data_IF_154256073103
#
_entry.id   IF_154256073103
#
_cell.length_a   1.000
_cell.length_b   1.000
_cell.length_c   1.000
_cell.angle_alpha   90.00
_cell.angle_beta   90.00
_cell.angle_gamma   90.00
#
_symmetry.space_group_name_H-M   'P 1'
#
loop_
_entity.id
_entity.type
_entity.pdbx_description
1 polymer ?
#
# COMPACT_ATOMS: atom_id res chain seq x y z
N UNK A 1 20.49 65.28 60.23
CA UNK A 1 21.64 65.32 59.74
C UNK A 1 21.50 64.66 58.50
N UNK A 2 22.22 65.10 57.44
CA UNK A 2 23.12 64.38 55.97
C UNK A 2 23.91 63.87 56.30
N UNK A 3 23.63 62.14 55.89
CA UNK A 3 24.44 61.39 55.88
C UNK A 3 25.35 61.84 55.13
N UNK A 4 27.33 61.66 55.38
CA UNK A 4 28.53 62.50 54.85
C UNK A 4 28.47 61.22 53.47
N UNK A 5 28.08 60.27 53.45
CA UNK A 5 28.47 59.14 52.51
C UNK A 5 27.17 59.04 51.29
N UNK A 6 26.47 59.78 51.26
CA UNK A 6 25.30 59.98 50.14
C UNK A 6 26.00 59.89 49.07
N UNK A 7 26.81 60.19 48.71
CA UNK A 7 27.60 60.29 47.19
C UNK A 7 27.74 58.57 46.89
N UNK A 8 28.42 57.69 47.81
CA UNK A 8 29.07 56.39 47.54
C UNK A 8 27.58 55.39 47.32
N UNK A 9 26.59 56.00 48.31
CA UNK A 9 25.21 55.49 47.99
C UNK A 9 24.80 55.14 47.25
N UNK A 10 24.72 56.36 46.55
CA UNK A 10 23.75 56.98 45.45
C UNK A 10 24.96 55.80 44.18
N UNK A 11 25.95 56.08 43.78
CA UNK A 11 26.87 55.63 43.02
C UNK A 11 26.57 53.99 43.02
N UNK A 12 26.52 53.52 43.95
CA UNK A 12 26.16 52.16 44.62
C UNK A 12 24.78 51.66 43.68
N UNK A 13 23.36 52.11 44.10
CA UNK A 13 22.19 52.01 43.53
C UNK A 13 22.52 52.24 41.89
N UNK A 14 23.05 52.92 41.12
CA UNK A 14 22.95 53.62 40.38
C UNK A 14 23.51 51.93 39.70
N UNK A 15 24.65 51.67 40.11
CA UNK A 15 25.54 50.67 39.26
C UNK A 15 24.62 49.29 39.68
N UNK A 16 23.66 49.32 40.72
CA UNK A 16 22.96 48.01 40.83
C UNK A 16 21.67 47.91 39.88
N UNK A 17 21.28 49.46 40.06
CA UNK A 17 19.85 50.00 38.88
C UNK A 17 20.25 49.77 37.00
N UNK A 18 21.76 49.64 36.88
CA UNK A 18 22.39 49.31 35.42
C UNK A 18 22.68 47.78 35.30
N UNK A 19 23.13 47.53 36.37
CA UNK A 19 22.96 45.86 36.23
C UNK A 19 21.57 44.90 35.99
N UNK A 20 20.70 45.82 36.90
CA UNK A 20 19.27 45.22 36.57
C UNK A 20 18.93 45.34 35.40
N UNK A 21 18.93 46.67 34.86
CA UNK A 21 18.23 46.89 33.66
C UNK A 21 18.61 46.39 32.86
N UNK A 22 20.22 46.01 32.32
CA UNK A 22 20.77 44.94 31.58
C UNK A 22 19.97 43.44 31.83
N UNK A 23 19.81 42.78 33.27
CA UNK A 23 19.69 41.59 33.46
C UNK A 23 18.11 41.59 32.58
N UNK A 24 17.10 42.84 32.78
CA UNK A 24 16.08 42.23 31.99
C UNK A 24 16.05 42.33 31.06
N UNK A 25 16.81 43.24 29.97
CA UNK A 25 16.87 43.60 28.80
C UNK A 25 17.82 41.80 28.24
N UNK A 26 17.99 41.43 28.53
CA UNK A 26 18.78 40.32 28.41
C UNK A 26 17.64 38.78 28.50
N UNK A 27 17.02 38.84 29.52
CA UNK A 27 16.04 38.02 29.84
C UNK A 27 14.73 38.53 28.94
N UNK A 28 14.71 39.58 28.38
CA UNK A 28 13.17 39.52 27.44
C UNK A 28 13.74 39.30 26.09
N UNK A 29 15.42 39.65 25.85
CA UNK A 29 15.71 39.30 24.77
C UNK A 29 16.16 37.55 24.42
N UNK A 30 16.20 37.14 25.55
CA UNK A 30 16.22 35.88 25.25
C UNK A 30 14.65 35.23 25.02
N UNK A 31 13.91 35.52 25.99
CA UNK A 31 12.44 34.99 25.64
C UNK A 31 11.80 35.28 24.40
N UNK A 32 11.93 36.73 24.14
CA UNK A 32 11.78 36.56 22.37
C UNK A 32 12.18 35.96 21.10
N UNK A 33 13.55 35.18 21.64
CA UNK A 33 14.63 35.01 20.68
C UNK A 33 13.69 33.52 20.65
N UNK A 34 13.44 33.20 21.92
CA UNK A 34 12.83 31.48 21.92
C UNK A 34 11.63 31.68 21.55
N UNK A 35 10.91 32.87 21.51
CA UNK A 35 9.17 32.55 21.15
C UNK A 35 9.38 32.81 19.63
N UNK A 36 10.70 33.54 19.10
CA UNK A 36 10.71 33.40 17.49
C UNK A 36 10.96 32.03 17.27
N UNK A 37 11.85 31.62 17.03
CA UNK A 37 12.31 30.02 17.05
C UNK A 37 11.27 29.44 17.19
N UNK A 38 10.48 29.19 18.66
CA UNK A 38 9.46 28.22 18.15
C UNK A 38 8.31 28.81 17.67
N UNK A 39 8.06 29.89 17.08
CA UNK A 39 7.05 29.98 16.25
C UNK A 39 7.09 29.64 14.53
N UNK A 40 8.67 29.89 14.07
CA UNK A 40 8.94 29.24 13.38
C UNK A 40 8.81 27.69 12.81
N UNK A 41 9.44 27.15 14.37
CA UNK A 41 9.33 25.62 13.96
C UNK A 41 7.94 24.82 14.40
N UNK A 42 7.34 25.59 14.99
CA UNK A 42 5.92 25.04 14.69
C UNK A 42 5.12 25.67 13.32
N UNK A 43 5.43 26.30 12.61
CA UNK A 43 4.87 26.68 11.27
C UNK A 43 5.60 25.77 10.47
N UNK A 44 6.90 25.17 10.12
CA UNK A 44 7.59 24.26 9.72
C UNK A 44 6.93 22.73 9.77
N UNK A 45 6.61 22.38 11.18
CA UNK A 45 5.84 21.23 11.87
C UNK A 45 4.46 21.24 10.67
N UNK A 46 3.61 22.38 11.14
CA UNK A 46 2.55 22.39 10.22
C UNK A 46 2.33 22.51 8.59
N UNK A 47 3.62 22.95 8.02
CA UNK A 47 3.99 23.01 6.77
C UNK A 47 3.88 21.42 6.47
N UNK A 48 4.72 20.74 7.36
CA UNK A 48 5.17 19.06 6.82
C UNK A 48 4.43 18.52 7.48
N UNK A 49 2.99 18.52 8.23
CA UNK A 49 1.86 18.02 8.50
C UNK A 49 1.04 17.81 7.35
N UNK A 50 0.66 18.97 6.92
CA UNK A 50 -0.23 18.74 5.63
C UNK A 50 0.88 18.15 4.49
N UNK A 51 1.81 18.28 4.17
CA UNK A 51 2.91 17.53 3.18
C UNK A 51 2.51 16.01 3.27
N UNK A 52 2.86 15.48 4.61
CA UNK A 52 2.28 14.18 5.00
C UNK A 52 1.28 13.78 4.56
N UNK A 53 -0.13 14.39 5.01
CA UNK A 53 -1.40 14.02 5.11
C UNK A 53 -1.81 14.07 3.68
N UNK A 54 -1.32 14.80 2.79
CA UNK A 54 -1.47 14.77 1.48
C UNK A 54 -1.28 13.48 1.01
N UNK A 55 0.03 13.49 0.80
CA UNK A 55 0.65 11.84 0.39
C UNK A 55 -0.26 10.70 1.24
N UNK A 56 0.17 10.70 2.30
CA UNK A 56 -0.86 9.46 2.97
C UNK A 56 -2.08 9.17 2.56
N UNK A 57 -3.34 10.60 2.20
CA UNK A 57 -4.57 10.30 1.45
C UNK A 57 -4.48 9.68 0.40
N UNK A 58 -3.36 10.45 -0.61
CA UNK A 58 -3.14 9.77 -1.82
C UNK A 58 -2.85 8.16 -1.73
N UNK A 59 -1.84 7.46 -0.75
CA UNK A 59 -1.46 6.64 -0.11
C UNK A 59 -2.80 5.21 -0.14
N UNK A 60 -3.21 5.93 0.56
CA UNK A 60 -4.67 5.07 1.29
C UNK A 60 -5.78 4.64 -0.16
N UNK A 61 -5.66 5.89 -1.00
CA UNK A 61 -6.33 6.03 -1.97
C UNK A 61 -5.95 5.18 -3.06
N UNK A 62 -4.34 4.89 -2.97
CA UNK A 62 -4.10 3.73 -3.75
C UNK A 62 -4.43 2.10 -3.25
N UNK A 63 -3.84 1.99 -1.96
CA UNK A 63 -4.32 0.94 -1.57
C UNK A 63 -5.76 0.33 -1.40
N UNK A 64 -6.83 1.17 -1.15
CA UNK A 64 -8.25 0.87 -1.99
C UNK A 64 -7.89 0.52 -3.65
N UNK A 65 -7.65 1.25 -4.47
CA UNK A 65 -7.63 0.69 -6.03
C UNK A 65 -7.22 -0.64 -6.26
N UNK A 66 -5.82 -0.70 -5.84
CA UNK A 66 -5.50 -1.72 -6.14
C UNK A 66 -5.77 -2.85 -5.38
N UNK A 67 -6.27 -3.12 -4.34
CA UNK A 67 -7.23 -4.28 -3.35
C UNK A 67 -8.93 -4.13 -4.42
N UNK A 68 -9.49 -3.27 -5.40
CA UNK A 68 -10.59 -3.46 -5.74
C UNK A 68 -10.28 -3.95 -7.26
N UNK A 69 -8.91 -4.24 -7.78
CA UNK A 69 -8.40 -4.68 -8.69
C UNK A 69 -8.14 -6.53 -7.97
N UNK A 70 -7.53 -6.09 -7.17
CA UNK A 70 -7.36 -7.86 -6.61
C UNK A 70 -8.68 -8.41 -6.27
N UNK A 71 -9.49 -7.82 -5.63
CA UNK A 71 -10.95 -8.44 -5.89
C UNK A 71 -11.53 -8.99 -7.07
N UNK A 72 -11.85 -8.06 -7.56
CA UNK A 72 -11.87 -8.13 -9.26
C UNK A 72 -11.32 -9.43 -10.07
N UNK A 73 -9.76 -9.57 -10.17
CA UNK A 73 -9.09 -10.51 -10.29
C UNK A 73 -9.28 -11.87 -9.41
N UNK A 74 -9.36 -12.18 -8.33
CA UNK A 74 -10.18 -13.02 -7.29
C UNK A 74 -11.69 -13.78 -7.93
N UNK A 75 -12.33 -12.80 -8.29
CA UNK A 75 -13.44 -13.67 -8.95
C UNK A 75 -13.31 -14.30 -9.72
N UNK A 76 -12.74 -13.70 -10.99
CA UNK A 76 -12.35 -14.40 -12.16
C UNK A 76 -12.48 -15.86 -11.91
N UNK A 77 -13.07 -16.36 -13.37
CA UNK A 77 -13.23 -17.97 -13.14
C UNK A 77 -13.41 -18.47 -11.92
N UNK A 78 -14.16 -18.00 -10.93
CA UNK A 78 -14.71 -18.69 -9.58
C UNK A 78 -15.93 -19.34 -9.74
N UNK A 79 -16.81 -18.83 -10.90
CA UNK A 79 -17.82 -19.74 -11.17
C UNK A 79 -18.41 -19.32 -12.40
N UNK A 80 -18.60 -20.52 -13.15
CA UNK A 80 -19.49 -20.21 -14.71
C UNK A 80 -20.36 -19.48 -14.87
N UNK A 81 -21.19 -18.45 -13.33
CA UNK A 81 -22.39 -18.09 -13.70
C UNK A 81 -21.80 -16.33 -14.28
N UNK A 82 -20.24 -16.11 -13.61
CA UNK A 82 -19.32 -15.04 -13.49
C UNK A 82 -19.12 -14.30 -15.03
N UNK A 83 -19.33 -13.68 -15.51
CA UNK A 83 -19.05 -13.03 -16.69
C UNK A 83 -17.42 -12.66 -16.98
N UNK A 84 -16.30 -13.82 -17.20
CA UNK A 84 -14.93 -13.08 -16.97
C UNK A 84 -14.91 -11.89 -18.04
N UNK A 85 -15.34 -11.98 -19.10
CA UNK A 85 -15.04 -11.10 -20.30
C UNK A 85 -15.82 -9.67 -19.51
N UNK A 86 -16.09 -9.54 -18.78
CA UNK A 86 -16.82 -8.12 -18.46
C UNK A 86 -15.95 -8.08 -16.95
N UNK A 87 -15.20 -9.21 -16.31
CA UNK A 87 -14.46 -8.78 -15.07
C UNK A 87 -13.01 -8.74 -15.93
N UNK A 88 -12.78 -9.02 -17.01
CA UNK A 88 -11.21 -8.53 -17.30
C UNK A 88 -11.14 -7.08 -17.76
N UNK A 89 -12.43 -6.81 -18.73
CA UNK A 89 -12.65 -5.21 -18.75
C UNK A 89 -12.59 -4.20 -17.96
N UNK A 90 -12.85 -4.64 -16.47
CA UNK A 90 -13.09 -4.21 -15.37
C UNK A 90 -11.71 -3.74 -14.96
N UNK A 91 -11.01 -4.61 -15.13
CA UNK A 91 -9.77 -4.82 -14.52
C UNK A 91 -8.90 -4.23 -15.23
N UNK A 92 -8.61 -4.52 -16.62
CA UNK A 92 -8.36 -3.63 -17.68
C UNK A 92 -8.40 -1.82 -17.39
N UNK A 93 -9.89 -1.52 -17.12
CA UNK A 93 -9.96 -0.05 -16.93
C UNK A 93 -9.47 0.62 -15.55
N UNK A 94 -9.40 -0.22 -14.27
CA UNK A 94 -9.40 0.13 -13.32
C UNK A 94 -7.65 -0.08 -13.35
N UNK A 95 -6.68 -0.83 -13.84
CA UNK A 95 -5.23 -0.74 -14.19
C UNK A 95 -5.07 0.59 -14.85
N UNK A 96 -5.38 0.97 -15.48
CA UNK A 96 -5.29 2.06 -16.65
C UNK A 96 -5.50 3.49 -15.51
N UNK A 97 -6.43 3.60 -14.91
CA UNK A 97 -6.95 4.58 -13.92
C UNK A 97 -5.74 4.52 -12.39
N UNK A 98 -5.65 3.68 -12.42
CA UNK A 98 -4.50 2.90 -11.35
C UNK A 98 -2.56 4.19 -12.08
N UNK A 99 -2.68 3.44 -13.06
CA UNK A 99 -1.61 4.24 -13.65
C UNK A 99 -1.75 5.42 -14.15
N UNK A 100 -2.64 6.11 -14.31
CA UNK A 100 -2.36 7.62 -14.54
C UNK A 100 -2.41 8.34 -13.66
N UNK A 101 -3.01 8.12 -12.14
CA UNK A 101 -3.30 8.26 -11.06
C UNK A 101 -1.62 8.10 -10.44
N UNK A 102 -0.83 7.02 -10.48
CA UNK A 102 0.43 7.00 -10.05
C UNK A 102 1.61 7.57 -10.98
N UNK A 103 0.97 7.91 -12.26
CA UNK A 103 2.21 8.98 -13.63
C UNK A 103 1.37 10.52 -13.22
N UNK A 104 0.87 11.10 -12.29
CA UNK A 104 0.36 12.16 -11.64
C UNK A 104 1.37 12.26 -10.19
N UNK A 105 1.87 11.81 -9.91
CA UNK A 105 2.36 11.55 -8.21
C UNK A 105 4.01 11.70 -8.49
N UNK A 106 4.89 12.15 -7.63
CA UNK A 106 6.07 11.88 -7.64
C UNK A 106 6.79 10.19 -6.92
N UNK A 107 7.13 9.82 -8.52
CA UNK A 107 7.63 8.38 -8.61
C UNK A 107 8.32 7.84 -7.34
N UNK A 108 8.97 8.40 -6.48
CA UNK A 108 9.88 8.34 -5.34
C UNK A 108 9.01 7.25 -4.40
N UNK A 109 7.81 8.12 -4.03
CA UNK A 109 6.60 7.61 -3.12
C UNK A 109 5.97 6.55 -3.43
N UNK A 110 5.72 6.42 -4.82
CA UNK A 110 4.74 5.42 -5.22
C UNK A 110 5.22 3.91 -6.05
N UNK A 111 6.65 3.99 -5.67
CA UNK A 111 7.37 2.87 -6.60
C UNK A 111 6.81 1.57 -6.15
N UNK A 112 6.45 1.19 -5.13
CA UNK A 112 5.44 0.06 -5.35
C UNK A 112 4.34 -0.05 -5.64
N UNK A 113 3.58 0.72 -6.11
CA UNK A 113 2.20 0.54 -6.53
C UNK A 113 2.96 0.82 -8.07
N UNK A 114 3.29 1.73 -8.53
CA UNK A 114 3.71 1.12 -10.13
C UNK A 114 4.32 0.12 -10.45
N UNK A 115 5.22 -0.86 -9.58
CA UNK A 115 5.40 -2.35 -9.65
C UNK A 115 4.65 -3.17 -9.59
N UNK A 116 3.42 -2.63 -8.69
CA UNK A 116 2.30 -4.06 -8.75
C UNK A 116 1.40 -3.55 -10.25
N UNK A 117 0.95 -2.17 -10.49
CA UNK A 117 0.43 -2.10 -11.32
C UNK A 117 1.03 -2.66 -12.61
N UNK A 118 1.75 -2.56 -12.60
CA UNK A 118 3.01 -3.18 -13.90
C UNK A 118 2.77 -4.54 -14.15
N UNK A 119 2.42 -5.22 -13.10
CA UNK A 119 2.72 -6.80 -12.87
C UNK A 119 1.68 -7.59 -12.76
N UNK A 120 0.45 -6.73 -13.19
CA UNK A 120 -1.02 -7.11 -12.67
C UNK A 120 -1.45 -7.72 -14.38
N UNK A 121 -0.54 -8.06 -15.47
CA UNK A 121 -0.72 -8.40 -16.96
C UNK A 121 -0.19 -9.93 -16.38
N UNK A 122 1.23 -9.84 -15.76
CA UNK A 122 1.78 -11.05 -15.61
C UNK A 122 0.73 -11.81 -14.35
N UNK A 123 0.24 -11.13 -14.12
CA UNK A 123 -0.39 -12.16 -12.77
C UNK A 123 -1.58 -13.03 -13.19
N UNK A 124 -2.70 -11.64 -13.68
CA UNK A 124 -3.41 -12.18 -14.59
C UNK A 124 -3.34 -13.94 -15.87
N UNK A 125 -2.26 -13.54 -16.42
CA UNK A 125 -1.36 -14.32 -17.30
C UNK A 125 -1.13 -15.57 -16.50
N UNK A 126 -0.94 -15.70 -15.10
CA UNK A 126 -0.20 -16.86 -14.63
C UNK A 126 -1.37 -17.43 -14.10
N UNK A 127 -2.53 -16.92 -13.30
CA UNK A 127 -3.90 -17.14 -13.21
C UNK A 127 -4.12 -17.93 -14.39
N UNK A 128 -4.62 -17.51 -15.68
CA UNK A 128 -4.87 -18.47 -16.94
C UNK A 128 -4.39 -19.78 -16.60
N UNK A 129 -2.89 -19.60 -16.74
CA UNK A 129 -1.97 -21.09 -17.21
C UNK A 129 -2.55 -21.97 -15.92
N UNK A 130 -2.46 -21.03 -14.41
CA UNK A 130 -2.95 -22.05 -13.98
C UNK A 130 -4.16 -22.87 -14.14
N UNK A 131 -5.68 -22.45 -14.16
CA UNK A 131 -6.50 -22.78 -14.84
C UNK A 131 -6.66 -23.74 -15.92
N UNK A 132 -5.62 -23.25 -17.05
CA UNK A 132 -5.50 -24.65 -17.82
C UNK A 132 -5.09 -25.95 -17.79
N UNK A 133 -4.03 -25.26 -16.88
CA UNK A 133 -3.37 -26.83 -16.42
C UNK A 133 -3.67 -27.94 -15.37
N UNK A 134 -4.68 -27.06 -14.55
CA UNK A 134 -6.32 -27.59 -13.94
C UNK A 134 -7.03 -28.69 -14.66
N UNK A 135 -7.78 -27.52 -15.63
CA UNK A 135 -8.61 -28.43 -16.78
C UNK A 135 -7.94 -29.01 -17.35
N UNK A 136 -6.55 -29.55 -17.98
CA UNK A 136 -6.02 -30.58 -18.05
C UNK A 136 -5.82 -31.93 -17.90
N UNK A 137 -5.44 -31.69 -16.22
CA UNK A 137 -5.42 -32.16 -15.10
C UNK A 137 -6.45 -33.30 -14.48
N UNK A 138 -7.64 -32.37 -15.00
CA UNK A 138 -9.28 -32.74 -14.73
C UNK A 138 -9.06 -33.69 -15.36
N UNK A 139 -9.21 -33.38 -17.00
CA UNK A 139 -9.23 -34.31 -18.23
C UNK A 139 -8.74 -35.61 -18.26
N UNK A 140 -7.56 -35.32 -17.71
CA UNK A 140 -6.52 -36.60 -18.08
C UNK A 140 -7.16 -38.03 -16.98
N UNK A 141 -7.59 -36.96 -15.60
CA UNK A 141 -7.66 -37.72 -14.47
C UNK A 141 -9.16 -38.51 -14.58
N UNK A 142 -9.42 -37.87 -15.59
CA UNK A 142 -11.38 -38.53 -15.95
C UNK A 142 -10.53 -39.81 -17.06
N UNK A 143 -10.17 -39.60 -17.62
CA UNK A 143 -9.70 -40.77 -18.83
C UNK A 143 -9.26 -41.73 -18.67
N UNK A 144 -8.48 -41.78 -17.21
CA UNK A 144 -7.50 -42.87 -16.27
C UNK A 144 -8.92 -43.81 -15.65
N UNK A 145 -9.22 -42.67 -14.85
CA UNK A 145 -10.55 -43.35 -14.44
C UNK A 145 -11.70 -44.59 -15.19
N UNK A 146 -11.86 -43.55 -15.91
CA UNK A 146 -12.24 -44.52 -17.37
C UNK A 146 -11.42 -45.64 -17.33
N UNK A 147 -10.64 -45.47 -17.98
CA UNK A 147 -9.79 -46.72 -18.50
C UNK A 147 -9.23 -47.89 -17.51
N UNK A 148 -9.24 -46.98 -16.10
CA UNK A 148 -9.00 -48.56 -15.20
C UNK A 148 -10.42 -49.12 -15.13
N UNK A 149 -11.71 -48.65 -14.66
CA UNK A 149 -12.86 -48.74 -14.66
C UNK A 149 -13.41 -49.63 -16.33
N UNK A 150 -12.77 -49.45 -17.35
CA UNK A 150 -13.34 -50.45 -18.44
C UNK A 150 -12.29 -51.63 -18.18
N UNK A 151 -10.60 -51.20 -17.95
CA UNK A 151 -9.92 -52.76 -17.68
C UNK A 151 -10.57 -53.83 -16.58
N UNK A 152 -11.47 -53.20 -15.67
CA UNK A 152 -11.80 -53.71 -14.68
C UNK A 152 -12.55 -54.40 -15.06
N UNK A 153 -13.77 -54.35 -15.88
CA UNK A 153 -14.38 -54.63 -16.00
C UNK A 153 -14.32 -55.75 -17.11
N UNK A 154 -13.78 -55.56 -17.99
CA UNK A 154 -13.28 -56.54 -19.06
C UNK A 154 -12.09 -58.09 -18.52
N UNK A 155 -11.79 -57.32 -17.35
CA UNK A 155 -10.56 -58.18 -16.69
C UNK A 155 -11.91 -59.51 -15.93
N UNK A 156 -13.13 -58.70 -15.25
CA UNK A 156 -14.07 -59.78 -15.06
C UNK A 156 -15.00 -60.71 -16.35
N UNK A 157 -15.24 -60.42 -16.79
CA UNK A 157 -16.14 -60.33 -18.11
C UNK A 157 -14.69 -61.61 -18.44
N UNK A 158 -13.21 -61.24 -19.01
CA UNK A 158 -12.88 -62.47 -19.27
C UNK A 158 -12.25 -63.89 -17.74
N UNK A 159 -12.46 -63.34 -16.68
CA UNK A 159 -12.48 -64.26 -15.77
C UNK A 159 -14.01 -65.20 -15.29
N UNK A 160 -14.60 -64.71 -15.70
CA UNK A 160 -16.44 -65.55 -15.52
C UNK A 160 -16.43 -66.21 -17.47
N UNK A 161 -15.39 -66.39 -18.18
CA UNK A 161 -15.35 -67.31 -19.44
C UNK A 161 -16.47 -66.67 -20.50
N UNK A 162 -17.10 -65.69 -19.83
CA UNK A 162 -18.39 -64.67 -21.28
C UNK A 162 -17.71 -64.43 -22.42
N UNK A 163 -16.40 -64.68 -22.91
CA UNK A 163 -16.04 -64.03 -24.48
C UNK A 163 -16.10 -65.05 -25.73
N UNK A 164 -16.88 -65.10 -26.38
CA UNK A 164 -16.94 -65.62 -27.22
C UNK A 164 -16.69 -64.69 -28.60
N UNK A 165 -15.46 -64.79 -28.74
CA UNK A 165 -14.48 -64.48 -30.33
C UNK A 165 -15.40 -64.66 -31.56
N UNK A 166 -16.05 -63.89 -32.20
CA UNK A 166 -16.47 -64.04 -33.29
C UNK A 166 -15.71 -63.60 -34.39
N UNK A 167 -14.91 -64.47 -35.12
CA UNK A 167 -13.81 -64.06 -35.88
C UNK A 167 -14.38 -64.05 -37.40
N UNK A 168 -14.56 -62.96 -37.67
CA UNK A 168 -15.07 -62.63 -39.32
C UNK A 168 -13.67 -63.59 -40.35
#
# INVERSE_FOLDING_TARGET
MKPLNNNTVRKGYLRFSGFLIICVAVSVFCFYSYMKTASTEVKMIMAKTVEYDNIYSAELNMVVAVDSIYQYMSLMNSSPKINDLLLQSVVSNRKMQLQNQINALDEKDFLLYKKLAGNINVFLGVKDSIRLAEKEESIVREDLMRCVKENREISRKLKVGGITYERK
#
